data_IF_808042553472
#
_entry.id   IF_808042553472
#
_cell.length_a   1.000
_cell.length_b   1.000
_cell.length_c   1.000
_cell.angle_alpha   90.00
_cell.angle_beta   90.00
_cell.angle_gamma   90.00
#
_symmetry.space_group_name_H-M   'P 1'
#
loop_
_entity.id
_entity.type
_entity.pdbx_description
1 polymer ?
#
# COMPACT_ATOMS: atom_id res chain seq x y z
N UNK A 1 28.53 68.05 23.02
CA UNK A 1 29.13 67.37 21.94
C UNK A 1 29.72 65.93 22.08
N UNK A 2 28.63 65.03 22.59
CA UNK A 2 28.85 63.69 23.13
C UNK A 2 28.15 62.50 22.29
N UNK A 3 29.21 61.96 21.38
CA UNK A 3 28.35 60.71 20.50
C UNK A 3 28.45 59.93 21.35
N UNK A 4 27.99 58.98 21.26
CA UNK A 4 27.14 57.69 21.70
C UNK A 4 27.44 56.57 20.02
N UNK A 5 28.54 55.87 20.44
CA UNK A 5 28.46 54.72 20.17
C UNK A 5 27.26 53.57 20.45
N UNK A 6 26.31 53.56 19.02
CA UNK A 6 25.78 52.31 19.34
C UNK A 6 26.11 50.82 18.33
N UNK A 7 26.82 49.96 19.27
CA UNK A 7 27.39 48.67 18.44
C UNK A 7 26.13 47.75 17.91
N UNK A 8 26.30 47.65 16.90
CA UNK A 8 25.27 46.78 16.32
C UNK A 8 25.61 45.06 16.60
N UNK A 9 25.14 44.86 17.45
CA UNK A 9 25.72 43.03 17.32
C UNK A 9 24.57 42.09 16.68
N UNK A 10 25.29 41.65 15.14
CA UNK A 10 24.78 41.11 14.00
C UNK A 10 25.02 39.39 14.78
N UNK A 11 24.02 38.94 15.11
CA UNK A 11 24.06 37.27 15.58
C UNK A 11 23.89 36.61 14.19
N UNK A 12 24.95 35.84 14.19
CA UNK A 12 25.34 35.26 12.50
C UNK A 12 24.83 34.17 12.60
N UNK A 13 23.58 33.68 12.90
CA UNK A 13 23.30 32.19 12.52
C UNK A 13 23.78 31.30 11.58
N UNK A 14 24.94 30.24 11.83
CA UNK A 14 25.75 29.89 10.94
C UNK A 14 24.82 28.56 11.14
N UNK A 15 23.61 28.39 9.89
CA UNK A 15 22.96 26.62 10.00
C UNK A 15 24.12 26.27 8.92
N UNK A 16 24.97 25.29 10.14
CA UNK A 16 25.86 24.04 9.69
C UNK A 16 24.83 23.07 9.47
N UNK A 17 24.50 22.90 8.30
CA UNK A 17 23.64 21.73 7.66
C UNK A 17 24.57 20.62 7.74
N UNK A 18 25.04 19.77 8.01
CA UNK A 18 25.43 18.73 8.36
C UNK A 18 24.39 17.96 7.25
N UNK A 19 24.79 17.28 5.96
CA UNK A 19 24.51 16.42 5.22
C UNK A 19 24.23 15.48 6.03
N UNK A 20 23.36 14.66 6.49
CA UNK A 20 22.81 13.69 7.31
C UNK A 20 22.93 12.49 6.30
N UNK A 21 23.60 11.16 5.93
CA UNK A 21 23.83 10.85 4.76
C UNK A 21 22.27 10.00 5.08
N UNK A 22 21.66 10.27 3.56
CA UNK A 22 20.74 9.46 3.37
C UNK A 22 20.51 7.74 3.71
N UNK A 23 19.76 7.72 5.15
CA UNK A 23 20.26 6.43 5.36
C UNK A 23 18.61 5.54 4.54
N UNK A 24 19.85 4.67 3.59
CA UNK A 24 18.82 3.59 2.67
C UNK A 24 18.13 3.19 3.50
N UNK A 25 16.67 3.22 2.86
CA UNK A 25 15.40 2.09 3.19
C UNK A 25 15.96 1.27 3.62
N UNK A 26 15.90 0.60 4.32
CA UNK A 26 16.02 -0.65 4.92
C UNK A 26 14.94 -1.70 4.71
N UNK A 27 14.64 -2.69 4.78
CA UNK A 27 14.18 -4.00 4.53
C UNK A 27 14.11 -4.99 5.55
N UNK A 28 13.95 -5.45 6.75
CA UNK A 28 14.03 -6.59 7.43
C UNK A 28 13.49 -7.59 7.25
N UNK A 29 14.18 -8.98 6.70
CA UNK A 29 13.62 -10.41 6.03
C UNK A 29 13.25 -11.42 7.43
N UNK A 30 12.91 -11.79 7.94
CA UNK A 30 12.88 -13.18 8.76
C UNK A 30 13.24 -14.33 8.03
N UNK A 31 14.24 -15.02 8.82
CA UNK A 31 14.36 -16.34 7.92
C UNK A 31 12.74 -16.70 7.71
N UNK A 32 13.07 -17.69 6.35
CA UNK A 32 11.78 -18.06 5.44
C UNK A 32 10.71 -17.24 5.14
N UNK A 33 10.80 -15.73 5.40
CA UNK A 33 9.79 -14.95 5.14
C UNK A 33 10.10 -14.74 3.38
N UNK A 34 8.91 -14.32 3.04
CA UNK A 34 9.03 -13.37 1.74
C UNK A 34 9.72 -12.27 1.89
N UNK A 35 10.24 -11.62 0.79
CA UNK A 35 10.95 -10.56 1.24
C UNK A 35 9.78 -9.47 1.02
N UNK A 36 8.40 -9.66 0.24
CA UNK A 36 6.86 -8.73 0.49
C UNK A 36 6.87 -8.30 1.54
N UNK A 37 6.63 -9.36 3.07
CA UNK A 37 6.62 -9.40 4.13
C UNK A 37 7.63 -8.61 5.31
N UNK A 38 8.68 -8.12 4.62
CA UNK A 38 9.80 -7.54 4.84
C UNK A 38 8.90 -5.97 6.02
N UNK A 39 9.65 -6.64 7.51
CA UNK A 39 9.48 -5.57 8.35
C UNK A 39 10.27 -3.60 7.94
N UNK A 40 9.83 -2.60 7.59
CA UNK A 40 9.84 -1.73 7.21
C UNK A 40 10.39 -0.75 8.19
N UNK A 41 11.80 -0.31 7.94
CA UNK A 41 13.05 0.63 8.67
C UNK A 41 12.42 1.76 8.25
N UNK A 42 11.26 2.23 8.69
CA UNK A 42 11.67 4.05 8.21
C UNK A 42 12.53 5.11 8.22
N UNK A 43 12.60 5.61 6.96
CA UNK A 43 12.84 7.18 7.31
C UNK A 43 12.06 7.63 7.52
N UNK A 44 11.97 8.73 8.39
CA UNK A 44 11.08 9.42 8.71
C UNK A 44 10.90 11.15 7.86
N UNK A 45 11.81 11.36 7.44
CA UNK A 45 11.78 12.40 6.76
C UNK A 45 11.25 11.68 5.05
N UNK A 46 10.81 10.52 4.87
CA UNK A 46 10.03 10.25 3.65
C UNK A 46 8.31 9.64 3.87
N UNK A 47 7.87 10.43 3.15
CA UNK A 47 6.13 9.32 2.96
C UNK A 47 6.26 8.33 3.09
N UNK A 48 5.05 7.73 3.62
CA UNK A 48 4.66 6.78 4.00
C UNK A 48 3.41 5.85 2.57
N UNK A 49 3.98 5.25 1.58
CA UNK A 49 3.08 4.59 1.13
C UNK A 49 2.90 3.35 1.49
N UNK A 50 1.16 2.80 1.04
CA UNK A 50 0.70 1.66 1.73
C UNK A 50 0.43 0.86 0.45
N UNK A 51 0.60 -0.37 0.32
CA UNK A 51 0.10 -1.05 -0.76
C UNK A 51 -1.37 -2.42 -0.36
N UNK A 52 -2.36 -2.04 -0.72
CA UNK A 52 -3.16 -3.09 -0.64
C UNK A 52 -3.65 -3.67 -1.82
N UNK A 53 -3.58 -5.55 -1.65
CA UNK A 53 -4.04 -6.22 -2.66
C UNK A 53 -3.34 -7.23 -2.19
N UNK A 54 -3.72 -8.14 -3.83
CA UNK A 54 -3.49 -9.70 -3.40
C UNK A 54 -2.04 -10.45 -4.06
N UNK A 55 -2.15 -11.66 -4.40
CA UNK A 55 -0.82 -12.34 -4.81
C UNK A 55 -0.22 -11.59 -5.44
N UNK A 56 -0.98 -10.68 -6.68
CA UNK A 56 0.31 -9.45 -7.69
C UNK A 56 0.75 -8.86 -7.04
N UNK A 57 0.31 -8.01 -5.83
CA UNK A 57 0.98 -6.93 -4.70
C UNK A 57 2.05 -7.89 -4.30
N UNK A 58 2.45 -9.15 -3.55
CA UNK A 58 3.20 -9.55 -3.04
C UNK A 58 4.39 -10.19 -3.90
N UNK A 59 3.76 -10.45 -5.39
CA UNK A 59 4.82 -10.23 -6.68
C UNK A 59 5.86 -9.29 -6.37
N UNK A 60 5.05 -8.00 -7.08
CA UNK A 60 5.71 -6.96 -7.22
C UNK A 60 6.26 -5.91 -6.26
N UNK A 61 6.12 -6.44 -4.57
CA UNK A 61 6.34 -5.60 -3.17
C UNK A 61 8.05 -5.09 -3.50
N UNK A 62 8.66 -6.37 -3.92
CA UNK A 62 10.14 -6.34 -3.47
C UNK A 62 11.23 -5.49 -4.68
N UNK A 63 10.47 -5.63 -5.72
CA UNK A 63 11.56 -4.77 -6.71
C UNK A 63 10.63 -3.62 -6.88
N UNK A 64 9.17 -3.32 -6.41
CA UNK A 64 9.20 -2.04 -6.05
C UNK A 64 10.07 -0.82 -5.07
N UNK A 65 10.03 -1.67 -4.20
CA UNK A 65 10.85 -1.56 -2.65
C UNK A 65 12.62 -0.74 -3.26
N UNK A 66 12.83 -1.87 -4.52
CA UNK A 66 14.22 -1.50 -4.77
C UNK A 66 14.33 -0.39 -5.96
N UNK A 67 13.02 0.27 -7.08
CA UNK A 67 13.05 1.04 -7.49
C UNK A 67 12.46 2.22 -6.57
N UNK A 68 11.81 2.02 -5.83
CA UNK A 68 11.62 3.78 -4.61
C UNK A 68 12.55 3.89 -3.52
N UNK A 69 13.28 3.19 -3.73
CA UNK A 69 14.19 3.43 -2.36
C UNK A 69 15.08 4.79 -2.49
N UNK A 70 14.97 5.42 -1.26
CA UNK A 70 15.41 6.75 -0.81
C UNK A 70 14.25 7.77 -1.11
N UNK A 71 13.49 7.37 -1.85
CA UNK A 71 11.89 8.37 -2.11
C UNK A 71 10.60 8.10 -1.12
N UNK A 72 10.66 7.06 -1.12
CA UNK A 72 9.16 6.84 -0.12
C UNK A 72 9.60 5.25 0.99
N UNK A 73 9.14 5.61 2.28
CA UNK A 73 8.81 4.11 3.28
C UNK A 73 7.53 3.66 2.50
N UNK A 74 7.75 2.18 1.43
CA UNK A 74 7.07 1.32 1.23
C UNK A 74 6.46 0.11 1.95
N UNK A 75 5.26 0.12 2.62
CA UNK A 75 4.78 -0.87 2.98
C UNK A 75 3.58 -1.41 2.19
N UNK A 76 3.30 -2.72 2.94
CA UNK A 76 1.98 -3.54 2.66
C UNK A 76 1.43 -4.17 3.70
N UNK A 77 0.26 -4.51 3.42
CA UNK A 77 -0.62 -5.36 4.09
C UNK A 77 0.26 -6.93 4.49
N UNK A 78 0.19 -7.15 5.69
CA UNK A 78 0.84 -8.53 6.07
C UNK A 78 0.36 -9.66 5.48
N UNK A 79 -0.57 -9.87 4.71
CA UNK A 79 -1.82 -11.15 4.13
C UNK A 79 -1.79 -10.76 2.98
N UNK A 80 -2.29 -12.08 1.63
CA UNK A 80 -2.96 -11.46 0.80
C UNK A 80 -4.27 -10.92 0.78
N UNK A 81 -4.84 -9.60 0.26
CA UNK A 81 -5.62 -8.60 0.31
C UNK A 81 -7.09 -9.63 0.14
N UNK A 82 -6.54 -10.91 -1.30
CA UNK A 82 -8.17 -11.90 -1.21
C UNK A 82 -9.15 -10.84 -2.41
N UNK A 83 -10.58 -11.11 -1.79
CA UNK A 83 -11.45 -10.78 -2.40
C UNK A 83 -11.79 -9.60 -1.69
N UNK A 84 -12.71 -8.99 -2.44
CA UNK A 84 -13.32 -7.17 -2.25
C UNK A 84 -13.73 -7.03 -0.42
N UNK A 85 -14.53 -8.97 -0.38
CA UNK A 85 -15.46 -9.04 0.55
C UNK A 85 -14.38 -8.93 1.95
N UNK A 86 -13.35 -9.31 1.50
CA UNK A 86 -11.94 -9.70 2.62
C UNK A 86 -11.56 -8.09 2.88
N UNK A 87 -11.27 -7.55 2.04
CA UNK A 87 -10.65 -6.05 1.96
C UNK A 87 -11.79 -5.52 3.23
N UNK A 88 -13.33 -5.23 2.80
CA UNK A 88 -14.62 -4.53 4.32
C UNK A 88 -13.86 -5.12 5.40
N UNK A 89 -14.26 -5.97 5.13
CA UNK A 89 -13.70 -6.67 6.98
C UNK A 89 -12.74 -6.26 7.85
N UNK A 90 -11.33 -6.26 6.54
CA UNK A 90 -10.24 -5.82 7.46
C UNK A 90 -9.69 -4.59 7.37
N UNK A 91 -10.42 -3.47 6.73
CA UNK A 91 -9.73 -2.37 5.91
C UNK A 91 -9.41 -1.78 7.36
N UNK A 92 -10.01 -1.27 8.54
CA UNK A 92 -9.49 -0.39 9.70
C UNK A 92 -8.27 -1.02 10.25
N UNK A 93 -7.99 -2.42 9.97
CA UNK A 93 -6.74 -2.77 10.97
C UNK A 93 -5.90 -2.70 9.64
N UNK A 94 -6.02 -2.61 8.70
CA UNK A 94 -4.74 -2.83 7.64
C UNK A 94 -4.69 -1.42 7.57
N UNK A 95 -5.53 -0.57 7.58
CA UNK A 95 -4.96 1.02 7.86
C UNK A 95 -4.11 1.90 9.22
N UNK A 96 -4.86 0.90 10.21
CA UNK A 96 -4.33 1.14 11.19
C UNK A 96 -4.06 2.77 11.73
N UNK A 97 -3.19 2.73 13.01
CA UNK A 97 -3.25 4.24 13.24
C UNK A 97 -2.02 5.03 12.54
N UNK A 98 -1.65 4.50 11.50
CA UNK A 98 -0.71 4.93 10.65
C UNK A 98 -1.15 6.39 9.78
N UNK A 99 -0.19 7.49 10.19
CA UNK A 99 -0.72 8.10 8.88
C UNK A 99 0.04 7.90 7.42
N UNK A 100 -1.03 7.32 6.36
CA UNK A 100 -0.58 7.55 4.91
C UNK A 100 -0.51 8.75 4.46
N UNK A 101 0.90 8.30 3.06
CA UNK A 101 0.74 9.74 2.54
C UNK A 101 0.10 9.39 0.87
N UNK A 102 -0.02 8.34 0.80
CA UNK A 102 -0.12 7.65 -0.31
C UNK A 102 -1.28 6.15 -0.08
N UNK A 103 -1.84 5.58 -0.51
CA UNK A 103 -2.42 4.06 -0.60
C UNK A 103 -2.70 3.60 -1.82
N UNK A 104 -2.00 2.76 -2.33
CA UNK A 104 -2.05 2.53 -3.84
C UNK A 104 -3.20 0.85 -3.52
N UNK A 105 -3.84 1.07 -4.14
CA UNK A 105 -4.84 -0.68 -3.78
C UNK A 105 -5.37 -1.13 -4.97
N UNK A 106 -5.24 -2.74 -4.92
CA UNK A 106 -6.10 -3.88 -6.11
C UNK A 106 -6.72 -4.66 -5.92
N UNK A 107 -7.79 -4.80 -6.10
CA UNK A 107 -8.83 -5.95 -5.94
C UNK A 107 -9.67 -6.34 -7.00
N UNK A 108 -10.54 -7.61 -7.31
CA UNK A 108 -10.75 -8.46 -8.42
C UNK A 108 -10.17 -9.84 -8.74
N UNK A 109 -9.12 -9.89 -8.77
CA UNK A 109 -8.53 -11.37 -9.25
C UNK A 109 -9.09 -12.58 -8.28
N UNK A 110 -9.26 -12.10 -7.38
CA UNK A 110 -9.71 -13.52 -6.36
C UNK A 110 -11.90 -13.55 -6.49
N UNK A 111 -12.04 -11.54 -6.40
CA UNK A 111 -13.14 -11.87 -6.75
C UNK A 111 -14.49 -12.63 -8.33
N UNK A 112 -13.57 -12.46 -9.37
CA UNK A 112 -13.73 -13.22 -10.43
C UNK A 112 -13.51 -15.07 -10.65
N UNK A 113 -13.28 -15.41 -9.14
CA UNK A 113 -13.22 -16.82 -9.13
C UNK A 113 -14.70 -17.36 -8.98
N UNK A 114 -14.94 -18.88 -9.96
CA UNK A 114 -16.09 -19.46 -9.79
C UNK A 114 -15.88 -20.39 -8.87
N UNK A 115 -17.46 -20.36 -7.97
CA UNK A 115 -17.13 -21.13 -6.50
C UNK A 115 -18.42 -21.89 -7.09
N UNK A 116 -18.23 -23.09 -6.41
CA UNK A 116 -19.56 -23.98 -6.84
C UNK A 116 -20.56 -23.43 -5.62
N UNK A 117 -22.21 -24.07 -4.85
CA UNK A 117 -23.02 -23.35 -4.01
C UNK A 117 -22.14 -24.21 -2.34
N UNK A 118 -21.15 -25.21 -2.38
CA UNK A 118 -20.45 -25.56 -1.68
C UNK A 118 -19.31 -24.55 -1.14
N UNK A 119 -18.75 -24.03 -2.08
CA UNK A 119 -17.75 -22.61 -1.98
C UNK A 119 -16.45 -23.68 -2.60
N UNK A 120 -16.45 -24.64 -2.95
CA UNK A 120 -15.12 -25.13 -4.25
C UNK A 120 -14.97 -23.82 -5.59
N UNK A 121 -13.92 -24.13 -5.87
CA UNK A 121 -13.45 -23.62 -6.84
C UNK A 121 -13.86 -24.58 -8.32
N UNK A 122 -14.67 -23.77 -9.33
CA UNK A 122 -15.35 -24.74 -10.27
C UNK A 122 -15.04 -23.53 -11.77
N UNK A 123 -15.35 -24.58 -12.68
CA UNK A 123 -15.32 -23.20 -14.29
C UNK A 123 -16.85 -22.62 -14.37
N UNK A 124 -17.03 -22.08 -15.31
CA UNK A 124 -18.32 -21.08 -15.05
C UNK A 124 -19.22 -21.75 -15.02
N UNK A 125 -19.48 -22.66 -16.05
CA UNK A 125 -21.06 -23.54 -16.24
C UNK A 125 -20.83 -24.02 -14.98
N UNK A 126 -20.33 -24.53 -13.96
CA UNK A 126 -20.46 -25.29 -12.84
C UNK A 126 -20.03 -23.97 -11.13
N UNK A 127 -20.45 -23.22 -11.76
CA UNK A 127 -20.62 -21.90 -10.17
C UNK A 127 -21.12 -20.55 -10.70
N UNK A 128 -20.72 -19.65 -9.85
CA UNK A 128 -21.12 -18.39 -10.04
C UNK A 128 -19.62 -17.54 -9.59
N UNK A 129 -18.89 -16.33 -10.01
CA UNK A 129 -18.31 -15.77 -9.32
C UNK A 129 -18.66 -15.41 -7.62
N UNK A 130 -16.70 -15.97 -7.23
CA UNK A 130 -17.29 -15.57 -5.37
C UNK A 130 -17.71 -14.53 -5.00
N UNK A 131 -17.73 -12.93 -5.69
CA UNK A 131 -18.04 -12.18 -5.13
C UNK A 131 -19.22 -11.54 -6.56
N UNK A 132 -20.54 -11.64 -6.86
CA UNK A 132 -21.49 -10.91 -7.75
C UNK A 132 -20.63 -9.30 -8.70
N UNK A 133 -20.83 -9.29 -9.16
CA UNK A 133 -20.50 -8.15 -10.32
C UNK A 133 -20.98 -6.86 -9.14
N UNK A 134 -21.92 -6.94 -8.88
CA UNK A 134 -22.68 -5.83 -8.11
C UNK A 134 -22.46 -5.79 -6.78
N UNK A 135 -22.05 -6.53 -6.25
CA UNK A 135 -21.42 -6.59 -4.45
C UNK A 135 -19.64 -6.57 -4.85
N UNK A 136 -19.56 -6.67 -5.97
CA UNK A 136 -17.88 -6.14 -6.17
C UNK A 136 -17.81 -4.58 -5.98
N UNK A 137 -18.79 -4.02 -7.01
CA UNK A 137 -18.90 -2.56 -6.95
C UNK A 137 -19.53 -2.13 -5.82
N UNK A 138 -19.96 -2.42 -4.44
CA UNK A 138 -20.46 -2.30 -3.57
C UNK A 138 -19.36 -1.69 -2.78
N UNK A 139 -18.36 -3.32 -2.50
CA UNK A 139 -17.34 -3.04 -1.82
C UNK A 139 -16.23 -2.32 -1.93
N UNK A 140 -16.34 -1.96 -3.15
CA UNK A 140 -14.98 -1.42 -3.67
C UNK A 140 -15.50 0.30 -3.34
N UNK A 141 -16.78 0.81 -3.63
CA UNK A 141 -17.39 1.71 -2.32
C UNK A 141 -16.70 2.32 -1.35
N UNK A 142 -17.35 0.89 -0.34
CA UNK A 142 -17.06 1.03 0.85
C UNK A 142 -15.47 1.47 0.91
N UNK A 143 -14.77 0.40 0.40
CA UNK A 143 -13.11 0.32 0.77
C UNK A 143 -12.45 1.78 0.25
N UNK A 144 -12.78 2.48 -0.84
CA UNK A 144 -12.57 3.82 -1.13
C UNK A 144 -13.43 4.89 -0.58
N UNK A 145 -14.57 4.70 0.00
CA UNK A 145 -14.78 5.63 0.89
C UNK A 145 -14.04 5.89 2.32
N UNK A 146 -13.86 4.64 2.75
CA UNK A 146 -12.64 4.23 4.13
C UNK A 146 -11.69 4.67 4.28
N UNK A 147 -10.90 4.43 2.93
CA UNK A 147 -9.89 4.95 2.66
C UNK A 147 -9.69 6.19 2.53
N UNK A 148 -10.35 6.72 1.85
CA UNK A 148 -10.83 8.77 1.50
C UNK A 148 -10.70 9.21 3.11
N UNK A 149 -11.38 8.41 3.93
CA UNK A 149 -11.45 8.94 4.71
C UNK A 149 -9.90 9.51 6.08
N UNK A 150 -8.60 8.71 5.45
CA UNK A 150 -7.59 8.92 5.91
C UNK A 150 -6.70 10.32 5.51
N UNK A 151 -7.19 10.73 4.50
CA UNK A 151 -6.51 11.90 3.67
C UNK A 151 -5.38 11.63 3.20
N UNK A 152 -5.45 10.15 2.92
CA UNK A 152 -4.14 9.94 1.98
C UNK A 152 -4.54 10.05 0.51
N UNK A 153 -3.74 10.26 -0.89
CA UNK A 153 -3.30 10.56 -2.32
C UNK A 153 -3.92 8.62 -2.38
N UNK A 154 -4.88 8.50 -2.87
CA UNK A 154 -5.72 6.72 -3.36
C UNK A 154 -5.05 6.83 -5.30
N UNK A 155 -4.36 5.81 -4.90
CA UNK A 155 -4.05 5.24 -6.44
C UNK A 155 -4.71 3.97 -6.78
N UNK A 156 -5.81 3.61 -7.37
CA UNK A 156 -5.88 2.70 -7.92
C UNK A 156 -5.51 1.91 -9.16
N UNK A 157 -5.38 0.54 -8.79
CA UNK A 157 -5.20 -0.26 -10.19
C UNK A 157 -6.06 -1.04 -10.64
N UNK A 158 -6.18 -1.24 -12.08
CA UNK A 158 -7.01 -1.92 -12.72
C UNK A 158 -6.73 -3.39 -12.32
N UNK A 159 -7.30 -4.19 -12.35
CA UNK A 159 -7.37 -5.85 -12.25
C UNK A 159 -6.48 -6.43 -13.44
N UNK A 160 -5.42 -7.12 -12.63
CA UNK A 160 -4.31 -8.02 -14.15
C UNK A 160 -5.04 -8.39 -14.86
N UNK A 161 -4.85 -8.61 -16.18
CA UNK A 161 -5.83 -9.42 -17.20
C UNK A 161 -6.00 -10.23 -16.86
N UNK A 162 -6.77 -11.65 -17.00
CA UNK A 162 -7.21 -12.83 -16.64
C UNK A 162 -6.81 -13.54 -18.37
N UNK A 163 -5.78 -14.26 -18.83
CA UNK A 163 -5.26 -15.02 -19.91
C UNK A 163 -6.90 -15.69 -20.53
N UNK A 164 -6.57 -16.10 -21.53
CA UNK A 164 -7.95 -17.01 -22.03
C UNK A 164 -7.48 -18.58 -21.85
N UNK A 165 -8.30 -18.79 -21.01
CA UNK A 165 -8.44 -20.05 -20.69
C UNK A 165 -8.04 -20.65 -19.26
N UNK A 166 -7.86 -19.39 -18.47
CA UNK A 166 -6.99 -19.15 -17.26
C UNK A 166 -8.59 -20.44 -16.11
N UNK A 167 -8.15 -21.14 -15.65
CA UNK A 167 -9.24 -22.22 -14.64
C UNK A 167 -9.63 -21.39 -13.78
N UNK A 168 -11.14 -21.08 -13.49
CA UNK A 168 -12.07 -20.63 -12.76
C UNK A 168 -12.25 -19.14 -12.66
N UNK A 169 -11.95 -18.71 -13.53
CA UNK A 169 -11.97 -17.21 -13.77
C UNK A 169 -12.70 -16.64 -15.38
N UNK A 170 -12.35 -16.93 -16.66
CA UNK A 170 -12.76 -16.79 -17.52
C UNK A 170 -13.55 -18.04 -18.47
#
# INVERSE_FOLDING_TARGET
MTVRSISSFVFLVIWSGLLQPAVAQEYITKPKQSAAFAEVVEDPALPRVLIIGDSISIGYTPPLREILMGKVNVHRIPVNGGPTTRGVQNIDSWLGDTKWDLIHFNFGLHDLVYLTQEGKRSEPEGGQHQVPVEDYEKNLRLLIERMKTTGAVLVWRNTTPVPEGAPYRI
#
